data_IF_595709385916
#
_entry.id   IF_595709385916
#
_cell.length_a   1.000
_cell.length_b   1.000
_cell.length_c   1.000
_cell.angle_alpha   90.00
_cell.angle_beta   90.00
_cell.angle_gamma   90.00
#
_symmetry.space_group_name_H-M   'P 1'
#
loop_
_entity.id
_entity.type
_entity.pdbx_description
1 polymer ?
#
# COMPACT_ATOMS: atom_id res chain seq x y z
N UNK A 1 -21.24 9.79 -72.34
CA UNK A 1 -21.61 8.47 -71.06
C UNK A 1 -20.23 8.67 -70.42
N UNK A 2 -20.10 9.62 -69.70
CA UNK A 2 -19.32 10.02 -68.22
C UNK A 2 -19.23 9.28 -67.12
N UNK A 3 -18.71 8.15 -66.43
CA UNK A 3 -18.88 7.71 -65.46
C UNK A 3 -18.09 8.69 -64.18
N UNK A 4 -18.80 9.34 -63.12
CA UNK A 4 -18.30 9.71 -62.28
C UNK A 4 -18.39 8.48 -61.06
N UNK A 5 -17.03 8.60 -60.62
CA UNK A 5 -16.51 7.62 -59.45
C UNK A 5 -16.38 8.28 -58.31
N UNK A 6 -17.21 7.86 -57.16
CA UNK A 6 -17.53 8.30 -56.00
C UNK A 6 -16.81 7.72 -55.16
N UNK A 7 -15.31 8.50 -54.71
CA UNK A 7 -14.46 7.58 -53.70
C UNK A 7 -15.39 8.35 -51.94
N UNK A 8 -15.82 7.19 -51.34
CA UNK A 8 -16.26 7.31 -50.04
C UNK A 8 -15.32 7.34 -48.86
N UNK A 9 -15.01 8.09 -48.37
CA UNK A 9 -13.74 8.27 -47.16
C UNK A 9 -14.34 7.54 -46.19
N UNK A 10 -13.67 6.41 -45.69
CA UNK A 10 -14.26 6.01 -44.36
C UNK A 10 -13.27 6.78 -43.29
N UNK A 11 -14.48 7.70 -42.47
CA UNK A 11 -13.45 8.24 -41.31
C UNK A 11 -13.37 6.96 -40.25
N UNK A 12 -12.31 6.50 -39.87
CA UNK A 12 -11.74 5.82 -38.22
C UNK A 12 -11.94 6.47 -37.48
N UNK A 13 -12.78 6.87 -36.81
CA UNK A 13 -13.11 7.25 -35.15
C UNK A 13 -12.25 6.43 -34.31
N UNK A 14 -10.85 6.82 -34.20
CA UNK A 14 -10.18 6.33 -33.35
C UNK A 14 -10.21 6.67 -31.67
N UNK A 15 -11.34 5.74 -31.20
CA UNK A 15 -11.98 5.99 -29.83
C UNK A 15 -10.78 5.86 -28.95
N UNK A 16 -10.19 7.27 -27.88
CA UNK A 16 -8.99 6.92 -27.31
C UNK A 16 -9.43 6.35 -26.19
N UNK A 17 -9.62 4.99 -25.68
CA UNK A 17 -10.51 4.42 -24.27
C UNK A 17 -8.75 4.80 -23.21
N UNK A 18 -9.21 5.88 -22.57
CA UNK A 18 -8.32 6.44 -21.52
C UNK A 18 -8.37 4.86 -20.71
N UNK A 19 -7.72 4.13 -20.41
CA UNK A 19 -8.04 3.20 -18.88
C UNK A 19 -7.62 4.14 -17.38
N UNK A 20 -8.17 3.92 -16.84
CA UNK A 20 -7.76 4.76 -15.53
C UNK A 20 -6.78 3.86 -14.77
N UNK A 21 -5.67 5.03 -14.04
CA UNK A 21 -4.50 4.62 -13.10
C UNK A 21 -4.96 4.08 -12.45
N UNK A 22 -4.63 2.77 -11.65
CA UNK A 22 -4.76 1.93 -10.72
C UNK A 22 -4.95 2.42 -9.47
N UNK A 23 -5.75 2.68 -8.74
CA UNK A 23 -5.36 3.23 -6.95
C UNK A 23 -4.03 2.53 -6.38
N UNK A 24 -3.34 2.52 -6.40
CA UNK A 24 -2.27 2.25 -5.14
C UNK A 24 -2.05 2.71 -3.51
N UNK A 25 -1.83 1.33 -3.19
CA UNK A 25 -1.18 1.57 -1.30
C UNK A 25 -0.53 3.03 -1.31
N UNK A 26 -1.00 3.73 -0.18
CA UNK A 26 -0.13 4.45 0.20
C UNK A 26 0.01 5.96 -1.00
N UNK A 27 -0.61 6.06 -1.85
CA UNK A 27 -1.25 6.91 -2.42
C UNK A 27 -0.46 6.93 -3.85
N UNK A 28 -0.43 7.80 -4.98
CA UNK A 28 -0.58 7.89 -6.40
C UNK A 28 1.12 7.04 -6.78
N UNK A 29 1.79 7.55 -6.04
CA UNK A 29 3.25 6.45 -6.66
C UNK A 29 3.50 5.82 -5.47
N UNK A 30 2.69 5.21 -4.73
CA UNK A 30 3.10 3.97 -3.17
C UNK A 30 4.11 4.50 -2.10
N UNK A 31 4.37 5.71 -2.20
CA UNK A 31 5.37 6.31 -2.00
C UNK A 31 5.29 6.63 -0.03
N UNK A 32 4.02 7.53 0.19
CA UNK A 32 2.99 7.89 1.16
C UNK A 32 3.25 9.40 0.89
N UNK A 33 3.56 9.58 -0.31
CA UNK A 33 3.46 11.40 -0.64
C UNK A 33 1.87 11.56 -1.40
N UNK A 34 1.37 12.22 -0.87
CA UNK A 34 -0.28 12.58 -1.68
C UNK A 34 0.39 13.86 -2.16
N UNK A 35 -0.42 14.14 -3.49
CA UNK A 35 0.13 15.63 -4.10
C UNK A 35 -1.41 16.90 -3.81
N UNK A 36 -2.04 16.67 -3.26
CA UNK A 36 -2.73 17.90 -2.30
C UNK A 36 -1.56 18.73 -1.74
N UNK A 37 -2.25 19.95 -2.22
CA UNK A 37 -1.64 21.34 -2.23
C UNK A 37 -2.78 22.41 -1.59
N UNK A 38 -2.26 23.24 -1.00
CA UNK A 38 -3.26 24.70 -0.28
C UNK A 38 -3.65 23.98 1.50
N UNK A 39 -3.47 22.66 1.61
CA UNK A 39 -3.80 22.34 2.92
C UNK A 39 -3.20 22.92 4.06
N UNK A 40 -3.68 22.90 5.37
CA UNK A 40 -3.40 22.90 6.46
C UNK A 40 -2.16 23.21 7.31
N UNK A 41 -1.54 24.17 7.20
CA UNK A 41 0.32 24.08 7.82
C UNK A 41 0.25 24.24 9.40
N UNK A 42 -0.92 24.53 10.16
CA UNK A 42 -1.02 24.33 11.60
C UNK A 42 -2.12 23.72 11.99
N UNK A 43 -2.71 22.74 13.13
CA UNK A 43 -4.04 22.45 12.99
C UNK A 43 -4.39 23.35 13.76
N UNK A 44 -5.69 23.80 13.78
CA UNK A 44 -6.91 24.56 14.64
C UNK A 44 -7.16 23.94 15.86
N UNK A 45 -6.99 24.97 16.93
CA UNK A 45 -7.12 24.67 18.78
C UNK A 45 -7.43 23.10 19.03
N UNK A 46 -9.08 23.16 17.76
CA UNK A 46 -9.82 21.98 18.33
C UNK A 46 -9.34 21.03 17.09
N UNK A 47 -8.23 20.46 16.65
CA UNK A 47 -8.42 19.89 15.51
C UNK A 47 -8.82 20.24 13.91
N UNK A 48 -8.50 19.49 13.41
CA UNK A 48 -8.80 19.86 11.78
C UNK A 48 -10.49 19.81 11.97
N UNK A 49 -11.61 19.97 11.03
CA UNK A 49 -12.95 19.72 11.14
C UNK A 49 -13.10 18.56 10.63
N UNK A 50 -13.88 17.60 11.52
CA UNK A 50 -14.74 16.61 10.94
C UNK A 50 -15.53 16.74 10.03
N UNK A 51 -15.59 16.48 9.04
CA UNK A 51 -16.56 16.82 7.92
C UNK A 51 -17.58 15.30 7.81
N UNK A 52 -17.96 14.36 8.16
CA UNK A 52 -18.23 13.13 8.63
C UNK A 52 -17.31 12.23 9.38
N UNK A 53 -18.07 10.72 9.59
CA UNK A 53 -18.26 9.76 10.00
C UNK A 53 -18.96 8.72 9.49
N UNK A 54 -18.57 7.17 9.42
CA UNK A 54 -19.19 6.47 8.92
C UNK A 54 -18.35 5.05 10.22
N UNK A 55 -19.58 4.88 11.13
CA UNK A 55 -19.65 4.39 12.28
C UNK A 55 -19.89 2.43 12.39
N UNK A 56 -20.70 1.99 10.64
CA UNK A 56 -21.22 0.74 10.92
C UNK A 56 -20.42 -0.12 10.13
N UNK A 57 -18.66 -0.02 9.67
CA UNK A 57 -18.01 -1.18 8.85
C UNK A 57 -17.56 -2.37 9.73
N UNK A 58 -17.29 -2.61 11.20
CA UNK A 58 -17.30 -3.65 12.05
C UNK A 58 -15.17 -3.25 12.13
N UNK A 59 -14.50 -4.53 12.40
CA UNK A 59 -13.23 -4.36 12.79
C UNK A 59 -12.19 -4.35 11.34
N UNK A 60 -11.22 -3.86 11.68
CA UNK A 60 -10.56 -4.32 10.23
C UNK A 60 -9.03 -3.31 10.76
N UNK A 61 -8.17 -2.69 10.05
CA UNK A 61 -6.74 -2.09 9.87
C UNK A 61 -6.83 -1.45 8.57
N UNK A 62 -7.64 -1.78 7.53
CA UNK A 62 -7.44 -1.37 5.73
C UNK A 62 -7.59 0.22 5.67
N UNK A 63 -6.74 0.55 5.27
CA UNK A 63 -6.87 2.37 4.52
C UNK A 63 -7.69 1.87 3.86
N UNK A 64 -8.44 3.76 3.51
CA UNK A 64 -9.68 3.54 2.32
C UNK A 64 -9.31 3.34 0.75
N UNK A 65 -9.52 2.85 -0.36
CA UNK A 65 -9.03 3.56 -1.20
C UNK A 65 -10.40 4.23 -2.10
N UNK A 66 -9.82 5.55 -2.67
CA UNK A 66 -10.66 6.35 -3.57
C UNK A 66 -10.71 6.69 -4.84
N UNK A 67 -11.52 5.91 -5.51
CA UNK A 67 -11.77 5.92 -7.25
C UNK A 67 -13.17 6.21 -7.58
N UNK A 68 -13.41 7.29 -8.78
CA UNK A 68 -14.64 7.45 -9.31
C UNK A 68 -15.65 7.87 -8.55
N UNK A 69 -15.27 8.94 -7.33
CA UNK A 69 -16.26 9.81 -6.68
C UNK A 69 -16.64 8.81 -5.59
N UNK A 70 -16.23 7.53 -5.13
CA UNK A 70 -16.35 7.09 -4.10
C UNK A 70 -15.37 6.24 -3.38
N UNK A 71 -15.55 5.42 -2.15
CA UNK A 71 -14.32 5.40 -1.19
C UNK A 71 -14.94 4.13 -0.70
N UNK A 72 -13.66 2.89 -1.02
CA UNK A 72 -14.05 1.46 -0.74
C UNK A 72 -13.08 1.09 0.41
N UNK A 73 -13.88 0.40 1.56
CA UNK A 73 -13.01 -0.20 2.42
C UNK A 73 -13.26 -1.53 2.94
N UNK A 74 -12.45 -2.75 2.79
CA UNK A 74 -13.00 -4.07 3.40
C UNK A 74 -13.22 -4.10 5.14
N UNK A 75 -13.90 -4.79 5.88
CA UNK A 75 -13.76 -4.86 7.00
C UNK A 75 -14.49 -6.00 7.46
N UNK A 76 -14.35 -6.40 8.66
CA UNK A 76 -15.25 -7.63 9.32
C UNK A 76 -15.77 -7.15 10.53
N UNK A 77 -17.06 -8.02 10.08
CA UNK A 77 -18.44 -8.42 11.24
C UNK A 77 -18.43 -9.74 11.34
N UNK A 78 -18.47 -9.64 13.24
CA UNK A 78 -18.77 -11.04 13.05
C UNK A 78 -17.92 -12.46 12.44
N UNK A 79 -16.62 -12.27 11.99
CA UNK A 79 -15.42 -12.85 11.04
C UNK A 79 -16.17 -13.14 10.10
N UNK A 80 -17.18 -12.34 9.50
CA UNK A 80 -17.36 -12.14 8.28
C UNK A 80 -16.87 -11.28 7.36
N UNK A 81 -15.97 -10.96 6.20
CA UNK A 81 -15.63 -9.82 5.49
C UNK A 81 -16.31 -8.81 5.03
N UNK A 82 -16.37 -8.02 4.46
CA UNK A 82 -17.28 -7.33 4.10
C UNK A 82 -16.62 -6.14 3.19
N UNK A 83 -16.94 -6.22 2.19
CA UNK A 83 -16.27 -4.60 1.23
C UNK A 83 -17.41 -3.80 1.37
N UNK A 84 -17.24 -2.67 1.90
CA UNK A 84 -17.98 -1.21 1.88
C UNK A 84 -17.70 -0.13 0.28
N UNK A 85 -18.72 0.20 0.03
CA UNK A 85 -18.68 1.43 -1.24
C UNK A 85 -19.18 2.47 -0.57
N UNK A 86 -19.15 3.61 -0.13
CA UNK A 86 -19.41 5.03 0.59
C UNK A 86 -19.24 5.92 -0.80
N UNK A 87 -20.60 7.09 -0.42
CA UNK A 87 -20.18 8.21 -1.51
C UNK A 87 -18.79 9.20 -0.52
N UNK A 88 -18.26 9.85 -1.28
CA UNK A 88 -17.33 10.98 -0.82
C UNK A 88 -18.24 11.62 0.55
N UNK A 89 -19.45 11.69 0.74
CA UNK A 89 -19.95 12.54 1.92
C UNK A 89 -20.66 10.94 3.12
N UNK A 90 -19.85 9.80 3.33
CA UNK A 90 -19.88 9.17 3.98
C UNK A 90 -21.20 8.04 4.05
N UNK A 91 -22.22 8.25 2.85
CA UNK A 91 -23.07 7.25 2.81
C UNK A 91 -23.00 6.27 2.32
N UNK A 92 -23.83 4.98 2.91
CA UNK A 92 -23.61 3.55 2.09
C UNK A 92 -23.97 3.86 1.12
N UNK A 93 -23.38 3.52 0.01
CA UNK A 93 -24.08 2.45 -1.21
C UNK A 93 -24.21 1.59 -1.20
N UNK A 94 -23.29 0.43 -1.13
CA UNK A 94 -23.62 -0.54 -1.07
C UNK A 94 -22.31 -1.61 0.77
N UNK A 95 -22.66 -3.04 0.49
CA UNK A 95 -22.21 -3.44 1.44
C UNK A 95 -22.47 -4.89 0.87
N UNK A 96 -21.33 -5.80 0.50
CA UNK A 96 -21.39 -6.81 -0.15
C UNK A 96 -20.63 -7.94 0.55
N UNK A 97 -20.80 -9.13 1.23
CA UNK A 97 -19.83 -9.95 2.51
C UNK A 97 -18.58 -11.10 0.75
N UNK A 98 -17.76 -11.08 1.25
CA UNK A 98 -16.98 -11.74 0.72
C UNK A 98 -16.07 -13.13 1.35
N UNK A 99 -17.34 -13.33 2.15
CA UNK A 99 -16.63 -14.63 3.18
C UNK A 99 -16.09 -14.20 4.00
N UNK A 100 -15.30 -15.53 4.73
CA UNK A 100 -14.54 -15.54 6.08
C UNK A 100 -13.42 -14.34 5.97
N UNK A 101 -13.11 -13.82 7.12
CA UNK A 101 -12.05 -12.99 7.16
C UNK A 101 -11.25 -13.52 8.58
N UNK A 102 -9.58 -12.86 8.35
CA UNK A 102 -8.54 -13.17 9.63
C UNK A 102 -9.44 -12.89 10.88
N UNK A 103 -9.71 -13.89 11.52
CA UNK A 103 -10.15 -13.50 12.95
C UNK A 103 -9.33 -13.84 13.99
N UNK A 104 -8.23 -14.50 13.89
CA UNK A 104 -7.18 -14.73 15.11
C UNK A 104 -6.73 -14.11 15.81
N UNK A 105 -5.79 -13.56 15.69
CA UNK A 105 -4.58 -12.13 16.44
C UNK A 105 -4.73 -11.03 15.38
N UNK A 106 -5.31 -9.96 16.37
CA UNK A 106 -5.33 -8.51 15.64
C UNK A 106 -6.67 -9.12 14.40
N UNK A 107 -8.20 -9.42 14.81
CA UNK A 107 -8.92 -9.64 13.91
C UNK A 107 -9.21 -8.35 12.99
N UNK A 108 -9.88 -8.56 11.64
CA UNK A 108 -10.00 -7.65 10.57
C UNK A 108 -9.36 -7.92 9.55
N UNK A 109 -10.07 -7.08 8.25
CA UNK A 109 -9.18 -6.75 6.87
C UNK A 109 -7.57 -5.61 7.39
N UNK A 110 -7.11 -5.91 6.72
CA UNK A 110 -5.62 -5.36 6.27
C UNK A 110 -5.19 -4.88 5.63
N UNK A 111 -5.57 -5.35 4.31
CA UNK A 111 -5.29 -4.46 3.10
C UNK A 111 -5.93 -3.87 2.21
N UNK A 112 -5.77 -2.83 1.58
CA UNK A 112 -6.44 -2.10 0.99
C UNK A 112 -6.80 -2.31 -0.51
N UNK A 113 -7.89 -1.81 -0.80
CA UNK A 113 -8.52 -2.56 -2.45
C UNK A 113 -7.77 -1.46 -3.44
N UNK A 114 -7.19 -2.69 -4.46
CA UNK A 114 -6.81 -1.84 -5.86
C UNK A 114 -7.93 -1.45 -6.87
N UNK A 115 -8.24 -0.17 -7.23
CA UNK A 115 -9.33 -0.36 -8.18
C UNK A 115 -8.64 0.22 -9.40
N UNK A 116 -9.33 -0.01 -10.42
CA UNK A 116 -9.05 0.11 -11.86
C UNK A 116 -10.38 0.14 -12.72
N UNK A 117 -10.63 1.21 -13.47
CA UNK A 117 -11.70 0.94 -13.95
C UNK A 117 -13.19 0.35 -13.76
N UNK A 118 -13.78 -0.29 -14.18
CA UNK A 118 -15.12 -0.55 -13.57
C UNK A 118 -14.77 -1.79 -12.07
N UNK A 119 -13.46 -2.47 -11.97
CA UNK A 119 -12.99 -3.19 -11.35
C UNK A 119 -12.43 -3.22 -9.92
N UNK A 120 -12.58 -3.56 -8.91
CA UNK A 120 -12.03 -3.70 -7.46
C UNK A 120 -11.37 -4.83 -7.00
N UNK A 121 -10.04 -5.09 -7.02
CA UNK A 121 -9.01 -6.24 -6.42
C UNK A 121 -9.11 -6.24 -4.81
N UNK A 122 -9.02 -7.37 -3.98
CA UNK A 122 -8.78 -7.25 -2.86
C UNK A 122 -8.60 -8.85 -2.40
N UNK A 123 -7.21 -9.16 -1.44
CA UNK A 123 -7.02 -9.75 -1.03
C UNK A 123 -7.26 -10.00 0.56
N UNK A 124 -8.28 -10.99 0.92
CA UNK A 124 -8.47 -11.14 2.36
C UNK A 124 -7.35 -11.78 2.90
N UNK A 125 -7.65 -11.60 4.33
CA UNK A 125 -6.54 -12.15 5.07
C UNK A 125 -6.17 -13.82 5.53
N UNK A 126 -7.52 -14.68 4.71
CA UNK A 126 -7.81 -15.64 4.77
C UNK A 126 -6.98 -16.41 3.45
N UNK A 127 -6.49 -15.14 2.54
CA UNK A 127 -5.92 -15.56 1.01
C UNK A 127 -7.09 -16.02 0.18
N UNK A 128 -8.37 -15.51 0.09
CA UNK A 128 -8.96 -15.39 -1.15
C UNK A 128 -8.75 -13.65 -1.87
N UNK A 129 -8.49 -13.89 -3.02
CA UNK A 129 -8.20 -13.14 -3.98
C UNK A 129 -9.63 -13.13 -4.42
N UNK A 130 -10.67 -11.32 -4.55
CA UNK A 130 -11.22 -10.95 -5.19
C UNK A 130 -11.41 -10.40 -6.34
N UNK A 131 -12.01 -10.44 -7.26
CA UNK A 131 -12.36 -9.52 -8.33
C UNK A 131 -13.51 -9.56 -8.20
N UNK A 132 -14.05 -7.61 -8.21
CA UNK A 132 -15.49 -7.51 -8.06
C UNK A 132 -15.84 -6.17 -9.21
N UNK A 133 -17.21 -5.92 -9.39
CA UNK A 133 -17.98 -4.98 -10.03
C UNK A 133 -17.79 -3.82 -8.78
N UNK A 134 -17.18 -2.45 -9.10
CA UNK A 134 -17.63 -1.24 -8.58
C UNK A 134 -18.30 -0.63 -8.98
N UNK A 135 -20.01 -1.30 -9.26
CA UNK A 135 -20.89 -0.99 -9.35
C UNK A 135 -21.67 -0.92 -8.48
N UNK A 136 -21.75 -2.39 -8.16
CA UNK A 136 -22.70 -3.58 -7.50
C UNK A 136 -22.09 -4.05 -6.49
N UNK A 137 -20.69 -4.18 -6.27
CA UNK A 137 -19.81 -4.90 -5.10
C UNK A 137 -20.27 -6.83 -5.84
N UNK A 138 -21.14 -7.11 -7.20
CA UNK A 138 -20.63 -8.42 -7.48
C UNK A 138 -19.53 -9.17 -7.88
N UNK A 139 -19.14 -10.42 -6.86
CA UNK A 139 -18.01 -10.87 -6.95
C UNK A 139 -17.93 -11.72 -8.94
N UNK A 140 -16.82 -10.74 -9.45
CA UNK A 140 -16.51 -11.38 -10.76
C UNK A 140 -16.24 -13.15 -11.04
N UNK A 141 -14.26 -12.93 -10.01
CA UNK A 141 -13.81 -14.24 -10.09
C UNK A 141 -13.30 -13.99 -8.23
N UNK A 142 -12.88 -15.56 -8.39
CA UNK A 142 -11.93 -15.58 -7.09
C UNK A 142 -10.87 -16.42 -7.31
N UNK A 143 -9.66 -16.39 -6.34
CA UNK A 143 -8.78 -17.15 -6.51
C UNK A 143 -7.95 -17.17 -5.15
N UNK A 144 -8.06 -18.39 -4.70
CA UNK A 144 -7.41 -18.76 -3.12
C UNK A 144 -6.35 -19.19 -3.21
N UNK A 145 -4.96 -18.29 -2.47
CA UNK A 145 -3.48 -18.29 -2.71
C UNK A 145 -3.30 -20.03 -2.30
N UNK A 146 -3.69 -20.17 -1.14
CA UNK A 146 -3.48 -21.71 -0.77
C UNK A 146 -4.22 -22.83 -1.57
N UNK A 147 -5.41 -22.51 -1.96
CA UNK A 147 -5.70 -23.90 -2.77
C UNK A 147 -5.47 -23.79 -4.09
N UNK A 148 -5.59 -22.34 -4.56
CA UNK A 148 -5.54 -22.74 -6.11
C UNK A 148 -3.72 -22.47 -6.26
N UNK A 149 -3.21 -22.33 -5.66
CA UNK A 149 -1.23 -21.77 -5.93
C UNK A 149 -0.67 -21.82 -5.21
N UNK A 150 -0.93 -23.02 -4.37
CA UNK A 150 -0.26 -23.48 -3.28
C UNK A 150 0.55 -22.46 -2.41
N UNK A 151 -0.12 -21.62 -1.78
CA UNK A 151 0.58 -20.85 -1.15
C UNK A 151 0.47 -21.28 0.19
N UNK A 152 1.27 -20.55 1.46
CA UNK A 152 0.77 -21.11 3.13
C UNK A 152 0.66 -19.95 3.55
N UNK A 153 -0.28 -20.09 4.23
CA UNK A 153 -0.86 -19.16 5.23
C UNK A 153 0.22 -18.91 6.21
N UNK A 154 0.42 -17.87 6.66
CA UNK A 154 1.51 -17.27 7.66
C UNK A 154 0.78 -17.42 9.12
N UNK A 155 0.98 -17.34 9.98
CA UNK A 155 0.21 -17.29 11.79
C UNK A 155 -0.62 -16.11 11.75
N UNK A 156 -0.54 -14.77 10.73
CA UNK A 156 -0.90 -13.33 10.97
C UNK A 156 -1.85 -13.42 9.47
N UNK A 157 -2.01 -14.34 8.67
CA UNK A 157 -2.95 -14.06 7.71
C UNK A 157 -1.61 -14.51 6.41
N UNK A 158 -2.86 -13.70 5.33
CA UNK A 158 -2.23 -12.80 4.23
C UNK A 158 -2.45 -11.42 4.42
N UNK A 159 -1.51 -10.64 3.68
CA UNK A 159 -1.91 -9.18 3.49
C UNK A 159 -1.44 -8.63 2.82
N UNK A 160 -1.26 -8.28 1.20
CA UNK A 160 -0.79 -7.14 0.66
C UNK A 160 -1.73 -6.59 -0.37
N UNK A 161 -2.08 -5.59 -0.52
CA UNK A 161 -2.58 -4.62 -1.25
C UNK A 161 -1.92 -5.20 -2.94
N UNK A 162 -2.58 -5.62 -3.91
CA UNK A 162 -2.59 -6.55 -4.75
C UNK A 162 -2.20 -5.52 -5.90
N UNK A 163 -0.75 -5.42 -6.72
CA UNK A 163 -0.86 -4.56 -7.57
C UNK A 163 -1.34 -4.84 -8.79
N UNK A 164 -1.52 -3.82 -10.08
CA UNK A 164 -2.07 -3.93 -10.86
C UNK A 164 -1.66 -3.50 -12.19
N UNK A 165 -1.07 -4.11 -13.62
CA UNK A 165 -0.20 -3.71 -14.33
C UNK A 165 -0.91 -3.73 -15.82
N UNK A 166 -1.87 -2.96 -16.64
CA UNK A 166 -2.46 -3.62 -17.99
C UNK A 166 -3.65 -4.81 -17.46
N UNK A 167 -3.18 -5.79 -18.47
CA UNK A 167 -4.22 -7.06 -18.26
C UNK A 167 -3.86 -7.86 -16.73
N UNK A 168 -2.39 -7.60 -16.01
CA UNK A 168 -2.23 -8.41 -15.03
C UNK A 168 -2.15 -7.91 -13.52
N UNK A 169 -2.88 -9.12 -12.76
CA UNK A 169 -2.40 -8.69 -11.14
C UNK A 169 -1.60 -9.54 -10.58
N UNK A 170 -0.74 -8.95 -9.62
CA UNK A 170 0.38 -9.51 -9.38
C UNK A 170 0.23 -9.71 -7.19
N UNK A 171 0.33 -11.46 -7.11
CA UNK A 171 -0.03 -11.35 -5.90
C UNK A 171 1.34 -12.18 -4.93
N UNK A 172 1.31 -12.66 -4.17
CA UNK A 172 2.57 -13.09 -3.06
C UNK A 172 1.71 -14.25 -2.53
N UNK A 173 1.57 -15.38 -3.00
CA UNK A 173 1.22 -16.88 -2.11
C UNK A 173 2.08 -16.91 -1.29
N UNK A 174 3.91 -16.95 -1.74
CA UNK A 174 4.94 -17.70 -1.26
C UNK A 174 4.79 -18.81 -1.49
N UNK A 175 5.33 -19.82 -0.83
CA UNK A 175 5.54 -21.24 -0.75
C UNK A 175 6.43 -21.97 -1.48
N UNK A 176 6.79 -23.44 -1.36
CA UNK A 176 8.17 -24.21 -2.21
C UNK A 176 7.94 -24.21 -3.85
N UNK A 177 6.92 -23.88 -4.62
CA UNK A 177 7.18 -23.76 -5.60
C UNK A 177 7.17 -22.67 -6.41
N UNK A 178 6.37 -21.70 -5.86
CA UNK A 178 5.90 -20.36 -6.38
C UNK A 178 6.16 -19.08 -5.21
N UNK A 179 6.92 -18.00 -5.57
CA UNK A 179 6.66 -16.95 -4.60
C UNK A 179 5.92 -16.02 -4.92
N UNK A 180 5.54 -15.23 -6.15
CA UNK A 180 5.11 -14.59 -7.03
C UNK A 180 4.25 -14.87 -7.97
N UNK A 181 2.76 -14.84 -8.39
CA UNK A 181 2.00 -14.80 -9.67
C UNK A 181 1.41 -13.89 -10.09
N UNK A 182 1.81 -14.11 -11.46
CA UNK A 182 0.89 -13.27 -12.54
C UNK A 182 -0.07 -13.70 -12.59
N UNK A 183 -1.68 -12.84 -12.31
CA UNK A 183 -2.81 -13.70 -12.73
C UNK A 183 -3.45 -12.42 -13.61
N UNK A 184 -4.07 -13.04 -15.03
CA UNK A 184 -5.04 -12.60 -15.48
C UNK A 184 -6.34 -11.62 -14.94
N UNK A 185 -6.12 -10.08 -15.10
CA UNK A 185 -7.33 -9.08 -14.21
C UNK A 185 -8.50 -9.71 -14.14
N UNK A 186 -8.77 -9.89 -15.28
CA UNK A 186 -10.54 -10.39 -15.89
C UNK A 186 -10.76 -11.58 -15.50
N UNK A 187 -10.07 -12.48 -15.65
CA UNK A 187 -10.47 -13.95 -15.45
C UNK A 187 -9.67 -15.07 -14.36
N UNK A 188 -8.93 -14.14 -13.85
CA UNK A 188 -8.28 -14.92 -12.01
C UNK A 188 -7.36 -15.86 -12.72
N UNK A 189 -7.06 -16.42 -14.47
CA UNK A 189 -6.17 -17.62 -14.88
C UNK A 189 -5.24 -16.90 -14.39
N UNK A 190 -3.98 -18.07 -14.27
CA UNK A 190 -2.37 -17.72 -14.15
C UNK A 190 -1.81 -17.28 -15.51
N UNK A 191 -1.19 -16.51 -15.25
CA UNK A 191 -0.15 -16.07 -16.78
C UNK A 191 0.88 -16.41 -16.70
N UNK A 192 1.61 -16.19 -15.24
CA UNK A 192 3.27 -16.36 -15.10
C UNK A 192 2.96 -16.87 -13.49
N UNK A 193 4.24 -17.41 -12.91
CA UNK A 193 4.82 -18.14 -11.50
C UNK A 193 6.25 -18.06 -11.70
N UNK A 194 6.63 -17.13 -10.65
CA UNK A 194 7.69 -16.96 -10.35
C UNK A 194 8.57 -18.04 -9.49
N UNK A 195 9.69 -18.54 -9.06
CA UNK A 195 10.18 -19.80 -9.05
C UNK A 195 9.98 -19.46 -7.35
N UNK A 196 9.78 -20.21 -6.61
CA UNK A 196 9.91 -20.14 -4.95
C UNK A 196 11.06 -20.69 -4.63
N UNK A 197 10.78 -19.81 -2.92
CA UNK A 197 12.42 -20.69 -2.54
C UNK A 197 12.38 -21.16 -1.02
N UNK A 198 10.77 -21.71 -1.00
CA UNK A 198 10.06 -22.28 0.28
C UNK A 198 10.00 -21.32 0.97
N UNK A 199 9.78 -20.15 0.67
CA UNK A 199 9.80 -19.23 1.45
C UNK A 199 7.69 -18.62 1.74
N UNK A 200 7.62 -18.58 2.82
CA UNK A 200 6.20 -17.57 2.73
C UNK A 200 5.91 -16.18 1.98
N UNK A 201 4.53 -16.05 1.65
CA UNK A 201 4.40 -14.67 2.14
C UNK A 201 4.62 -13.56 3.05
N UNK A 202 5.20 -12.26 3.47
CA UNK A 202 5.18 -11.79 4.36
C UNK A 202 4.75 -10.23 4.51
N UNK A 203 3.58 -10.34 4.07
CA UNK A 203 3.09 -8.62 4.19
C UNK A 203 3.13 -7.81 3.44
N UNK A 204 4.36 -8.05 2.62
CA UNK A 204 4.89 -6.80 1.63
C UNK A 204 4.13 -6.85 -0.02
N UNK A 205 3.39 -5.11 0.63
CA UNK A 205 2.61 -4.94 -1.04
C UNK A 205 3.65 -4.70 -2.27
N UNK A 206 4.16 -5.43 -3.13
CA UNK A 206 5.02 -5.51 -4.16
C UNK A 206 4.86 -3.90 -4.54
N UNK A 207 6.04 -3.66 -5.09
CA UNK A 207 6.87 -2.26 -5.38
C UNK A 207 7.26 -2.50 -7.18
N UNK A 208 6.25 -1.74 -7.89
CA UNK A 208 6.91 -1.88 -9.36
C UNK A 208 7.74 -0.98 -10.15
N UNK A 209 8.71 -1.79 -10.39
CA UNK A 209 10.03 -0.31 -11.20
C UNK A 209 10.01 -0.69 -12.79
N UNK A 210 10.17 0.71 -13.24
CA UNK A 210 10.01 0.49 -14.84
C UNK A 210 11.46 0.87 -14.84
N UNK A 211 12.39 0.31 -15.20
CA UNK A 211 14.03 0.60 -16.01
C UNK A 211 13.66 0.73 -18.02
N UNK A 212 14.20 1.54 -18.44
CA UNK A 212 14.17 1.55 -19.89
C UNK A 212 14.36 -0.28 -20.84
N UNK A 213 15.08 -0.89 -20.19
CA UNK A 213 15.39 -2.34 -20.60
C UNK A 213 14.42 -2.88 -20.31
N UNK A 214 13.62 -2.72 -18.95
CA UNK A 214 13.03 -4.10 -18.26
C UNK A 214 11.72 -3.46 -17.58
N UNK A 215 10.86 -4.32 -17.10
CA UNK A 215 10.22 -4.06 -15.93
C UNK A 215 9.88 -5.02 -14.98
N UNK A 216 10.25 -4.59 -13.57
CA UNK A 216 10.25 -5.39 -12.00
C UNK A 216 9.32 -5.08 -11.53
N UNK A 217 9.43 -6.31 -10.60
CA UNK A 217 8.54 -5.87 -9.34
C UNK A 217 9.28 -6.77 -8.20
N UNK A 218 9.19 -5.50 -7.07
CA UNK A 218 10.27 -6.34 -6.12
C UNK A 218 9.12 -6.53 -4.81
N UNK A 219 9.10 -7.45 -3.84
CA UNK A 219 8.81 -7.69 -2.56
C UNK A 219 9.60 -8.25 -2.02
N UNK A 220 9.18 -8.80 -0.62
CA UNK A 220 9.42 -9.85 0.53
C UNK A 220 8.71 -10.78 0.72
N UNK A 221 9.09 -11.89 0.67
CA UNK A 221 9.14 -13.15 1.46
C UNK A 221 9.60 -13.22 2.83
N UNK A 222 9.10 -13.93 3.73
CA UNK A 222 9.68 -13.89 4.75
C UNK A 222 11.30 -13.81 5.17
N UNK A 223 11.77 -14.54 4.07
CA UNK A 223 13.46 -14.43 4.29
C UNK A 223 14.41 -13.89 3.57
N UNK A 224 13.40 -13.65 2.34
CA UNK A 224 14.22 -12.69 0.98
C UNK A 224 13.46 -11.34 -0.15
N UNK A 225 14.03 -10.71 -0.13
CA UNK A 225 13.67 -9.55 -1.36
C UNK A 225 14.14 -10.24 -2.53
N UNK A 226 13.22 -9.91 -3.40
CA UNK A 226 13.02 -10.33 -4.43
C UNK A 226 13.03 -9.22 -5.71
N UNK A 227 13.82 -9.36 -6.48
CA UNK A 227 13.60 -8.97 -7.91
C UNK A 227 13.27 -9.58 -8.89
N UNK A 228 12.04 -9.50 -9.73
CA UNK A 228 11.62 -10.48 -10.57
C UNK A 228 11.16 -9.71 -11.58
N UNK A 229 11.49 -10.45 -12.78
CA UNK A 229 10.84 -9.50 -14.60
C UNK A 229 9.07 -9.98 -14.57
N UNK A 230 8.41 -8.81 -15.05
CA UNK A 230 7.16 -8.49 -14.70
C UNK A 230 6.57 -8.81 -16.16
N UNK A 231 7.48 -9.35 -17.04
CA UNK A 231 7.15 -10.00 -18.37
C UNK A 231 6.72 -11.27 -18.07
N UNK A 232 7.76 -11.79 -17.42
CA UNK A 232 7.39 -13.35 -17.68
C UNK A 232 7.59 -14.15 -15.98
N UNK A 233 7.79 -13.26 -15.30
CA UNK A 233 8.18 -13.69 -13.98
C UNK A 233 9.85 -14.11 -13.59
N UNK A 234 10.28 -14.27 -14.54
CA UNK A 234 11.89 -14.66 -14.48
C UNK A 234 12.68 -14.10 -12.94
N UNK A 235 13.15 -14.89 -11.72
CA UNK A 235 13.49 -14.24 -10.41
C UNK A 235 14.65 -13.85 -10.97
N UNK A 236 15.43 -12.54 -11.01
CA UNK A 236 16.57 -11.92 -11.28
C UNK A 236 17.52 -11.86 -10.22
N UNK A 237 17.33 -11.93 -9.42
CA UNK A 237 18.00 -11.80 -8.23
C UNK A 237 16.70 -11.96 -6.36
N UNK A 238 17.60 -12.40 -5.66
CA UNK A 238 16.98 -12.42 -4.14
C UNK A 238 18.20 -11.94 -3.14
N UNK A 239 17.58 -11.18 -1.98
CA UNK A 239 18.87 -10.81 -0.96
C UNK A 239 18.17 -10.97 0.13
N UNK A 240 19.07 -12.30 1.09
CA UNK A 240 18.59 -13.16 2.03
C UNK A 240 18.80 -11.75 3.28
N UNK A 241 17.43 -11.62 3.87
CA UNK A 241 17.11 -10.49 4.58
C UNK A 241 16.09 -10.27 5.64
N UNK A 242 15.87 -12.20 6.30
CA UNK A 242 15.25 -12.13 7.41
C UNK A 242 14.60 -11.37 8.85
N UNK A 243 13.70 -10.87 9.26
CA UNK A 243 13.81 -10.95 10.42
C UNK A 243 13.01 -11.78 11.78
N UNK A 244 12.83 -11.49 12.54
CA UNK A 244 12.94 -12.41 13.86
C UNK A 244 11.32 -12.83 13.98
N UNK A 245 10.49 -12.17 13.03
CA UNK A 245 8.76 -12.57 13.15
C UNK A 245 8.80 -13.23 11.84
N UNK A 246 9.48 -13.13 11.04
CA UNK A 246 9.31 -13.15 9.32
C UNK A 246 8.08 -12.77 8.93
N UNK A 247 8.37 -11.55 9.17
CA UNK A 247 6.77 -10.47 8.80
C UNK A 247 7.90 -8.72 8.55
N UNK A 248 7.66 -8.71 6.93
CA UNK A 248 7.71 -7.43 6.23
C UNK A 248 6.66 -6.28 5.35
N UNK A 249 6.39 -6.09 6.57
CA UNK A 249 4.70 -4.96 6.06
C UNK A 249 5.10 -3.76 5.32
N UNK A 250 6.45 -3.06 5.11
CA UNK A 250 6.59 -1.92 4.18
C UNK A 250 6.93 -1.97 2.77
N UNK A 251 6.49 -1.63 2.20
CA UNK A 251 6.91 -1.21 1.09
C UNK A 251 7.93 -0.35 0.35
N UNK A 252 9.20 -0.87 -0.09
CA UNK A 252 10.09 -0.53 -0.37
C UNK A 252 10.09 1.11 -1.03
N UNK A 253 11.06 1.95 -0.65
CA UNK A 253 11.31 3.31 -1.22
C UNK A 253 12.20 2.98 -2.78
N UNK A 254 11.97 3.26 -3.81
CA UNK A 254 13.23 3.51 -5.01
C UNK A 254 13.44 4.83 -5.65
N UNK A 255 14.81 5.24 -5.54
CA UNK A 255 15.16 6.64 -6.23
C UNK A 255 16.02 6.12 -7.18
N UNK A 256 16.23 6.35 -8.17
CA UNK A 256 17.69 6.65 -8.51
C UNK A 256 18.57 5.27 -9.12
N UNK A 257 17.90 4.55 -9.29
CA UNK A 257 18.34 3.09 -9.08
C UNK A 257 19.01 2.53 -7.45
N UNK A 258 18.57 3.25 -6.72
CA UNK A 258 18.69 2.34 -5.28
C UNK A 258 17.31 2.34 -4.56
N UNK A 259 17.43 1.16 -3.99
CA UNK A 259 16.46 0.70 -3.48
C UNK A 259 16.52 0.63 -1.64
N UNK A 260 15.72 1.07 -1.24
CA UNK A 260 15.89 1.12 0.60
C UNK A 260 14.23 0.03 1.07
N UNK A 261 15.20 -0.72 1.49
CA UNK A 261 14.12 -1.53 2.06
C UNK A 261 14.02 -1.67 3.56
N UNK A 262 13.10 -1.74 4.28
CA UNK A 262 12.90 -1.61 6.14
C UNK A 262 12.08 -2.38 6.74
N UNK A 263 12.62 -3.03 7.65
CA UNK A 263 11.78 -3.84 8.04
C UNK A 263 12.06 -3.53 10.18
N UNK A 264 10.85 -4.11 10.42
CA UNK A 264 10.87 -3.90 12.33
C UNK A 264 11.34 -4.85 12.73
N UNK A 265 11.12 -5.12 14.07
CA UNK A 265 11.12 -6.59 15.09
C UNK A 265 13.13 -6.31 15.35
N UNK A 266 13.73 -5.21 14.80
CA UNK A 266 15.09 -5.06 15.01
C UNK A 266 16.42 -5.89 13.96
N UNK A 267 15.39 -5.29 12.83
CA UNK A 267 15.83 -5.87 11.60
C UNK A 267 16.50 -4.67 11.55
N UNK A 268 15.68 -3.06 11.14
CA UNK A 268 16.88 -2.30 10.67
C UNK A 268 16.21 -1.93 9.21
N UNK A 269 17.21 -1.52 8.62
CA UNK A 269 17.01 -1.20 6.70
C UNK A 269 18.37 -1.35 6.18
N UNK A 270 18.26 -1.93 4.73
CA UNK A 270 18.77 -2.06 3.98
C UNK A 270 18.66 -1.18 2.65
N UNK A 271 20.25 -0.69 2.28
CA UNK A 271 19.61 0.10 1.12
C UNK A 271 21.00 -0.84 -0.30
N UNK A 272 20.25 -1.13 -1.23
CA UNK A 272 20.88 -2.59 -2.40
C UNK A 272 20.78 -1.45 -4.03
N UNK A 273 21.58 -1.00 -4.21
CA UNK A 273 21.98 -0.49 -5.58
C UNK A 273 21.66 -1.95 -6.34
N UNK A 274 20.83 -1.46 -7.47
CA UNK A 274 20.30 -1.80 -8.65
C UNK A 274 21.73 -1.62 -9.42
N UNK A 275 21.18 -2.08 -10.57
CA UNK A 275 22.36 -1.91 -11.88
C UNK A 275 21.30 -1.48 -12.34
N UNK A 276 22.30 -0.95 -13.89
CA UNK A 276 20.97 -0.24 -15.00
C UNK A 276 20.26 -1.12 -15.56
N UNK A 277 20.32 -2.12 -15.77
CA UNK A 277 19.50 -3.03 -16.09
C UNK A 277 18.73 -3.44 -15.30
N UNK A 278 18.41 -3.34 -13.60
CA UNK A 278 18.07 -4.07 -12.57
C UNK A 278 17.98 -5.59 -12.56
N UNK A 279 18.81 -6.43 -13.10
CA UNK A 279 19.17 -7.27 -13.13
C UNK A 279 19.88 -8.28 -11.80
N UNK A 280 20.87 -6.37 -10.97
CA UNK A 280 21.48 -7.64 -10.04
C UNK A 280 21.18 -6.50 -9.31
N UNK A 281 21.23 -6.74 -7.75
CA UNK A 281 21.29 -5.83 -6.59
C UNK A 281 22.80 -5.32 -6.00
N UNK A 282 23.40 -4.91 -5.11
CA UNK A 282 24.60 -4.46 -4.45
C UNK A 282 24.54 -4.05 -3.23
N UNK A 283 24.46 -4.30 -2.30
CA UNK A 283 24.71 -3.88 -0.83
C UNK A 283 25.52 -2.47 -0.94
N UNK A 284 24.50 -1.68 -0.21
CA UNK A 284 25.11 0.21 -0.54
C UNK A 284 25.53 0.17 1.04
N UNK A 285 24.60 0.33 1.59
CA UNK A 285 24.79 0.18 3.37
C UNK A 285 22.99 -0.30 4.12
N UNK A 286 23.50 -0.12 5.45
CA UNK A 286 22.59 -0.58 6.23
C UNK A 286 22.65 0.06 7.44
N UNK A 287 21.20 0.32 7.93
CA UNK A 287 20.97 0.77 9.41
C UNK A 287 20.15 0.06 10.21
N UNK A 288 21.15 -0.35 10.83
CA UNK A 288 20.12 -1.24 12.39
C UNK A 288 18.84 -0.21 13.69
N UNK A 289 19.48 0.96 13.61
CA UNK A 289 18.46 1.83 13.74
C UNK A 289 17.09 2.35 13.43
N UNK A 290 16.71 1.91 12.39
CA UNK A 290 15.70 2.44 11.32
C UNK A 290 14.42 0.98 11.25
N UNK A 291 14.24 0.67 12.29
CA UNK A 291 13.44 -0.90 12.83
C UNK A 291 12.17 -0.38 12.11
N UNK A 292 11.05 -0.13 11.36
CA UNK A 292 10.64 0.51 10.76
C UNK A 292 9.29 -0.89 11.35
N UNK A 293 7.84 -0.95 11.76
CA UNK A 293 7.63 -2.31 11.80
C UNK A 293 6.22 -2.37 10.31
N UNK A 294 5.22 -1.47 10.49
CA UNK A 294 4.48 -1.27 9.47
C UNK A 294 4.01 0.12 9.43
N UNK A 295 4.98 1.10 9.93
CA UNK A 295 4.53 2.50 9.96
C UNK A 295 4.78 3.25 8.11
N UNK A 296 5.12 2.32 7.38
CA UNK A 296 6.10 2.90 6.32
C UNK A 296 7.10 3.99 6.47
N UNK A 297 7.36 4.50 5.50
CA UNK A 297 8.65 6.01 5.18
C UNK A 297 8.34 6.70 4.04
N UNK A 298 8.70 8.36 4.42
CA UNK A 298 9.09 9.07 3.35
C UNK A 298 9.96 9.59 2.99
N UNK A 299 10.28 9.79 1.73
CA UNK A 299 11.52 10.66 1.23
C UNK A 299 11.60 11.87 0.85
N UNK A 300 12.18 13.06 1.56
CA UNK A 300 11.81 14.09 1.38
C UNK A 300 13.29 14.89 0.98
N UNK A 301 13.69 15.47 0.05
CA UNK A 301 15.18 15.98 -0.15
C UNK A 301 16.02 15.38 0.26
N UNK A 302 16.03 13.83 -0.03
CA UNK A 302 17.27 13.28 0.37
C UNK A 302 17.66 12.72 1.83
N UNK A 303 16.46 12.73 2.46
CA UNK A 303 16.30 12.48 3.85
C UNK A 303 15.06 11.46 4.06
N UNK A 304 14.83 9.94 4.89
CA UNK A 304 14.19 8.91 4.79
C UNK A 304 13.53 9.54 6.38
N UNK A 305 12.23 9.59 6.53
CA UNK A 305 11.64 9.94 7.68
C UNK A 305 10.19 8.44 8.17
N UNK A 306 10.45 8.59 9.56
CA UNK A 306 9.65 7.05 9.90
C UNK A 306 10.13 7.03 11.51
N UNK A 307 9.21 6.10 11.87
CA UNK A 307 9.38 5.30 13.62
C UNK A 307 9.96 4.20 13.10
N UNK A 308 11.00 3.68 13.92
CA UNK A 308 11.31 2.51 14.97
C UNK A 308 10.61 1.67 15.68
N UNK A 309 10.63 0.32 15.74
CA UNK A 309 9.87 -0.18 16.52
C UNK A 309 10.44 -0.30 17.79
N UNK A 310 11.36 -0.75 17.89
CA UNK A 310 12.35 -1.35 18.65
C UNK A 310 12.61 -0.09 19.95
N UNK A 311 13.39 0.80 19.03
CA UNK A 311 13.67 2.36 20.06
C UNK A 311 12.49 2.90 20.22
N UNK A 312 11.11 2.74 19.63
CA UNK A 312 9.57 3.58 19.65
C UNK A 312 10.14 5.17 19.68
N UNK A 313 11.29 5.37 18.40
CA UNK A 313 11.80 6.74 18.18
C UNK A 313 10.89 7.09 16.60
N UNK A 314 10.82 8.60 16.20
CA UNK A 314 10.77 8.73 15.17
C UNK A 314 12.38 9.43 14.68
N UNK A 315 12.71 8.57 13.28
CA UNK A 315 14.19 8.95 12.96
C UNK A 315 13.99 9.87 11.48
N UNK A 316 14.95 10.61 11.12
CA UNK A 316 15.66 10.66 10.12
C UNK A 316 16.91 10.18 9.63
N UNK A 317 16.70 9.57 8.41
CA UNK A 317 17.92 8.96 7.51
C UNK A 317 18.36 9.91 6.84
N UNK A 318 19.99 10.11 6.34
CA UNK A 318 20.42 10.41 5.38
C UNK A 318 20.35 9.33 3.86
N UNK A 319 19.60 9.50 2.99
CA UNK A 319 19.50 8.91 1.73
C UNK A 319 20.88 8.05 1.39
N UNK A 320 21.41 8.79 1.15
CA UNK A 320 23.07 8.34 0.70
C UNK A 320 23.80 6.97 1.63
N UNK A 321 23.84 7.84 2.90
CA UNK A 321 24.68 7.07 3.58
C UNK A 321 24.38 5.76 4.44
N UNK A 322 22.49 6.16 4.74
CA UNK A 322 21.84 5.79 5.78
C UNK A 322 22.18 6.20 7.28
N UNK A 323 23.00 7.22 7.53
CA UNK A 323 23.29 7.92 8.76
C UNK A 323 22.28 8.67 9.32
N UNK A 324 21.99 7.81 10.79
CA UNK A 324 20.50 8.39 11.45
C UNK A 324 20.99 10.21 11.89
N UNK A 325 20.37 11.31 11.25
CA UNK A 325 20.64 12.24 11.58
C UNK A 325 19.81 12.81 12.82
N UNK A 326 18.82 12.48 12.98
CA UNK A 326 18.49 12.47 14.83
C UNK A 326 17.26 11.23 15.00
N UNK A 327 17.09 11.11 16.32
CA UNK A 327 15.74 10.25 16.71
C UNK A 327 14.44 11.65 18.01
N UNK A 328 13.98 11.24 17.78
CA UNK A 328 13.15 11.64 18.88
C UNK A 328 11.59 10.58 19.21
N UNK A 329 11.41 11.31 20.62
CA UNK A 329 10.63 9.93 21.36
C UNK A 329 9.11 10.72 21.50
N UNK A 330 8.89 12.26 21.21
CA UNK A 330 7.75 13.32 21.18
C UNK A 330 6.26 12.40 21.55
N UNK A 331 6.24 11.44 20.02
CA UNK A 331 5.66 10.93 19.47
C UNK A 331 5.68 9.40 20.10
N UNK A 332 4.74 8.65 20.53
CA UNK A 332 4.69 7.00 20.10
C UNK A 332 5.04 6.62 18.69
N UNK A 333 5.14 5.19 18.74
CA UNK A 333 5.43 4.74 17.12
C UNK A 333 3.76 4.62 16.24
N UNK A 334 3.74 5.05 15.13
CA UNK A 334 2.85 5.42 14.30
C UNK A 334 3.05 5.27 12.73
N UNK A 335 2.40 5.47 11.85
CA UNK A 335 2.53 5.49 10.46
C UNK A 335 2.68 6.90 9.67
N UNK A 336 3.42 7.18 8.62
CA UNK A 336 3.69 7.93 8.56
C UNK A 336 3.17 8.29 6.57
N UNK A 337 2.73 9.90 6.44
CA UNK A 337 2.99 10.14 5.44
C UNK A 337 3.27 11.73 5.21
N UNK A 338 2.99 12.12 3.76
CA UNK A 338 3.55 13.63 3.59
C UNK A 338 2.43 14.28 2.52
N UNK A 339 1.90 15.44 2.37
CA UNK A 339 1.80 16.16 1.76
C UNK A 339 1.93 17.83 1.43
N UNK A 340 1.96 18.44 0.58
CA UNK A 340 2.21 19.75 0.75
C UNK A 340 3.29 20.33 1.68
N UNK A 341 4.36 19.54 1.30
CA UNK A 341 5.42 20.18 2.42
C UNK A 341 5.71 19.76 3.36
N UNK A 342 4.60 18.96 4.34
CA UNK A 342 4.75 18.83 5.49
C UNK A 342 4.45 16.90 5.89
N UNK A 343 5.16 16.52 7.28
CA UNK A 343 4.79 15.27 7.22
C UNK A 343 3.94 15.04 8.29
N UNK A 344 3.26 14.36 8.25
CA UNK A 344 1.97 13.36 8.95
C UNK A 344 2.33 12.77 9.90
N UNK A 345 2.69 12.94 11.08
CA UNK A 345 2.81 11.98 11.82
C UNK A 345 1.95 11.23 12.47
N UNK A 346 1.29 10.31 12.34
CA UNK A 346 -0.27 9.33 13.09
C UNK A 346 0.49 8.84 13.80
N UNK A 347 0.25 8.76 15.26
CA UNK A 347 0.53 8.02 16.37
C UNK A 347 -0.21 6.44 17.14
N UNK A 348 0.10 5.79 17.66
CA UNK A 348 -0.26 4.73 18.09
C UNK A 348 -1.45 5.06 19.79
N UNK A 349 -1.50 5.89 19.93
CA UNK A 349 -2.49 7.19 20.65
C UNK A 349 -3.16 8.14 19.99
N UNK A 350 -3.13 7.96 18.78
CA UNK A 350 -4.22 8.06 18.14
C UNK A 350 -3.73 10.40 18.28
N UNK A 351 -2.53 10.78 18.29
CA UNK A 351 -1.77 11.77 18.03
C UNK A 351 -1.44 11.99 16.50
N UNK A 352 -1.97 13.09 16.17
CA UNK A 352 -2.08 13.69 14.67
C UNK A 352 -1.16 14.93 14.83
N UNK A 353 0.03 14.52 14.57
CA UNK A 353 1.26 15.71 14.02
C UNK A 353 1.94 16.37 13.27
N UNK A 354 1.61 17.09 12.42
CA UNK A 354 2.45 18.13 11.12
C UNK A 354 3.91 18.37 12.05
N UNK A 355 4.76 17.78 11.30
CA UNK A 355 5.79 18.06 11.19
C UNK A 355 6.34 18.18 9.91
N UNK A 356 7.76 19.35 10.19
CA UNK A 356 8.41 20.27 9.23
C UNK A 356 9.54 19.17 8.41
N UNK A 357 9.41 19.09 7.17
CA UNK A 357 11.03 17.79 6.62
C UNK A 357 12.11 18.43 7.06
N UNK A 358 12.47 18.20 8.25
CA UNK A 358 13.79 19.23 8.76
C UNK A 358 15.07 17.70 8.99
N UNK A 359 15.70 18.07 8.69
CA UNK A 359 17.06 16.73 8.72
C UNK A 359 18.06 17.09 9.86
N UNK A 360 17.84 18.35 10.92
CA UNK A 360 18.30 18.48 11.62
C UNK A 360 17.89 18.09 13.44
N UNK A 361 16.59 17.88 13.24
CA UNK A 361 15.85 18.00 14.56
C UNK A 361 14.54 17.12 13.72
N UNK A 362 13.46 16.54 15.19
CA UNK A 362 12.34 16.21 15.28
C UNK A 362 11.20 17.75 15.36
N UNK A 363 11.11 18.71 14.19
CA UNK A 363 9.95 19.91 14.28
C UNK A 363 8.95 19.60 14.50
N UNK A 364 8.02 19.15 15.27
CA UNK A 364 6.56 19.02 15.08
C UNK A 364 6.08 21.01 14.94
N UNK A 365 5.44 20.86 14.37
CA UNK A 365 5.21 22.54 13.89
C UNK A 365 3.59 22.65 15.21
N UNK A 366 2.44 21.42 14.26
CA UNK A 366 1.12 21.24 15.45
C UNK A 366 0.96 20.03 16.04
N UNK A 367 -0.21 19.70 16.69
CA UNK A 367 -0.77 18.16 16.76
C UNK A 367 -2.15 18.59 17.49
N UNK A 368 -2.95 17.39 16.99
CA UNK A 368 -4.13 17.08 17.93
C UNK A 368 -4.43 15.36 17.91
N UNK A 369 -5.42 15.54 18.56
CA UNK A 369 -6.28 14.21 19.13
C UNK A 369 -6.86 13.61 18.21
N UNK A 370 -6.88 12.60 17.52
CA UNK A 370 -8.49 11.70 16.87
C UNK A 370 -8.81 10.66 17.74
N UNK A 371 -9.70 11.20 18.42
CA UNK A 371 -10.22 10.42 19.12
C UNK A 371 -11.25 9.33 19.42
N UNK A 372 -12.11 9.37 17.98
CA UNK A 372 -13.21 8.83 17.59
C UNK A 372 -12.92 7.42 16.95
N UNK A 373 -13.44 6.39 17.32
CA UNK A 373 -13.60 5.21 16.66
C UNK A 373 -12.92 3.97 17.85
N UNK A 374 -12.82 2.57 17.59
CA UNK A 374 -12.15 2.00 18.46
C UNK A 374 -10.60 1.21 17.61
N UNK A 375 -10.11 0.26 18.88
CA UNK A 375 -8.85 -0.08 18.51
C UNK A 375 -7.67 0.26 18.06
N UNK A 376 -7.00 -0.37 17.34
CA UNK A 376 -5.27 -0.01 17.46
C UNK A 376 -5.26 1.09 16.35
N UNK A 377 -4.30 2.13 16.17
CA UNK A 377 -4.43 2.84 14.97
C UNK A 377 -2.87 2.75 14.00
N UNK A 378 -3.15 1.92 13.10
CA UNK A 378 -2.90 1.08 11.95
C UNK A 378 -2.78 1.37 11.01
N UNK A 379 -4.03 2.03 10.46
CA UNK A 379 -4.42 2.18 8.84
C UNK A 379 -3.63 3.16 8.87
N UNK A 380 -3.46 3.55 7.34
CA UNK A 380 -2.51 4.62 6.96
C UNK A 380 -3.97 5.68 6.75
N UNK A 381 -3.52 6.44 7.38
CA UNK A 381 -4.19 8.00 6.61
C UNK A 381 -4.11 8.32 5.00
N UNK A 382 -5.09 8.70 4.32
CA UNK A 382 -5.34 8.63 3.16
C UNK A 382 -5.63 10.34 3.05
N UNK A 383 -5.07 10.95 2.00
CA UNK A 383 -5.10 12.64 1.22
C UNK A 383 -6.18 12.49 0.09
N UNK A 384 -7.02 13.10 -0.29
CA UNK A 384 -7.50 13.41 -1.23
C UNK A 384 -8.33 14.14 -1.49
N UNK A 385 -8.40 15.50 -2.14
CA UNK A 385 -8.63 16.55 -2.63
C UNK A 385 -9.54 17.72 -1.02
N UNK A 386 -8.07 17.77 -0.62
CA UNK A 386 -8.25 18.32 0.65
C UNK A 386 -8.65 17.61 1.80
N UNK A 387 -9.36 16.41 1.54
CA UNK A 387 -9.63 15.89 3.03
C UNK A 387 -8.61 14.42 3.03
N UNK A 388 -8.49 14.68 4.53
CA UNK A 388 -8.06 13.27 5.43
C UNK A 388 -8.76 12.42 5.77
N UNK A 389 -8.59 11.32 5.53
CA UNK A 389 -9.14 10.01 5.81
C UNK A 389 -8.49 9.11 6.68
N UNK A 390 -9.52 8.45 7.69
CA UNK A 390 -8.78 7.86 8.90
C UNK A 390 -9.42 7.07 9.21
N UNK A 391 -9.29 5.45 9.05
CA UNK A 391 -9.70 4.32 9.63
C UNK A 391 -9.60 3.98 10.69
N UNK A 392 -10.33 3.58 11.61
CA UNK A 392 -9.72 3.06 13.14
C UNK A 392 -10.90 1.76 13.43
N UNK A 393 -10.78 1.07 13.45
CA UNK A 393 -11.94 -0.06 14.31
C UNK A 393 -12.73 -0.41 13.44
N UNK A 394 -14.55 0.16 13.97
CA UNK A 394 -15.23 0.42 12.98
C UNK A 394 -15.86 1.69 12.52
N UNK A 395 -14.95 2.57 12.84
CA UNK A 395 -15.20 4.04 11.84
C UNK A 395 -14.17 4.74 11.08
N UNK A 396 -14.81 5.10 9.90
CA UNK A 396 -14.03 5.94 8.86
C UNK A 396 -14.72 7.24 8.96
N UNK A 397 -13.19 7.99 9.27
CA UNK A 397 -13.26 9.37 9.36
C UNK A 397 -12.98 10.35 8.27
N UNK A 398 -13.45 11.47 7.77
CA UNK A 398 -13.21 12.54 6.75
C UNK A 398 -13.31 13.70 7.72
N UNK A 399 -11.90 14.70 7.85
CA UNK A 399 -11.48 15.56 8.26
C UNK A 399 -11.16 16.88 7.11
N UNK A 400 -11.56 17.51 7.06
CA UNK A 400 -11.27 19.30 6.34
C UNK A 400 -9.66 19.57 6.46
N UNK A 401 -9.10 19.21 5.55
CA UNK A 401 -7.13 20.27 5.81
C UNK A 401 -7.12 20.65 4.69
N UNK A 402 -8.01 21.48 4.06
CA UNK A 402 -7.70 22.40 2.88
C UNK A 402 -8.31 24.00 3.32
#
# INVERSE_FOLDING_TARGET
>A
MRKIALATFVFIFSVEVFSQEPTRWRGPDANGIYPDRGLLTEWPENGPELLWKFEQMGEGFSSPAISGGYIYIPTMIDKTGYMFKLTMDGELVWRVEYGEEFHESYPGSRATATLVDDRLYFLSGRGKLLCMSTEDGSVIWTKHLVNDLNGVLNRYGFNETVVVEGDKIYCTPGGETQSVVALNRFTGEMVWAAEGKGDKAAYCTPLMLDFPSRKLLVTHTESYILGIDRQDGTLLWTHYWPNRRLEHQNTPLFVNGDLFCFSGYGKGAVMLSMNEDGSSVREKWVSETFDNRMGGAVLIDGYIYGCGHHNRSWQCLEWETGRQMYESTELTMGVVIAADGLIYCYDERGELALVEPNHNEFKIISRTSITEGTGQQWAHPVIHEGVLYISRGSTLMAFQIK
#
